data_IF_553513883690
#
_entry.id   IF_553513883690
#
_cell.length_a   1.000
_cell.length_b   1.000
_cell.length_c   1.000
_cell.angle_alpha   90.00
_cell.angle_beta   90.00
_cell.angle_gamma   90.00
#
_symmetry.space_group_name_H-M   'P 1'
#
loop_
_entity.id
_entity.type
_entity.pdbx_description
1 polymer ?
#
# COMPACT_ATOMS: atom_id res chain seq x y z
N UNK A 1 -11.07 -20.29 22.44
CA UNK A 1 -12.27 -20.00 22.71
C UNK A 1 -11.94 -18.68 23.78
N UNK A 2 -10.94 -18.18 24.31
CA UNK A 2 -11.38 -16.89 24.88
C UNK A 2 -11.56 -16.13 23.84
N UNK A 3 -12.53 -15.23 23.73
CA UNK A 3 -12.82 -14.38 22.88
C UNK A 3 -11.86 -13.17 23.56
N UNK A 4 -10.38 -12.88 22.54
CA UNK A 4 -10.10 -11.74 22.68
C UNK A 4 -11.03 -10.39 22.55
N UNK A 5 -10.49 -9.39 23.90
CA UNK A 5 -11.59 -8.16 24.28
C UNK A 5 -11.14 -7.37 23.48
N UNK A 6 -11.67 -7.20 22.38
CA UNK A 6 -11.76 -5.79 21.02
C UNK A 6 -11.58 -4.59 21.55
N UNK A 7 -10.72 -4.32 22.85
CA UNK A 7 -10.52 -3.01 22.84
C UNK A 7 -9.08 -2.68 23.63
N UNK A 8 -7.76 -3.92 23.45
CA UNK A 8 -6.28 -3.67 23.57
C UNK A 8 -5.48 -4.84 23.49
N UNK A 9 -5.53 -4.96 22.34
CA UNK A 9 -4.31 -5.69 21.85
C UNK A 9 -2.75 -4.60 22.14
N UNK A 10 -2.25 -5.25 23.07
CA UNK A 10 -1.34 -4.06 23.83
C UNK A 10 0.03 -4.59 23.06
N UNK A 11 0.76 -4.04 22.63
CA UNK A 11 2.58 -3.85 22.27
C UNK A 11 2.79 -4.87 22.24
N UNK A 12 2.24 -6.19 21.58
CA UNK A 12 2.89 -7.96 21.44
C UNK A 12 2.87 -8.49 20.40
N UNK A 13 3.63 -8.24 19.73
CA UNK A 13 3.89 -9.25 18.34
C UNK A 13 2.65 -10.46 18.46
N UNK A 14 1.92 -10.29 17.45
CA UNK A 14 0.58 -11.42 17.58
C UNK A 14 1.50 -12.40 16.47
N UNK A 15 1.28 -13.63 17.07
CA UNK A 15 1.96 -14.90 16.44
C UNK A 15 0.56 -15.41 15.85
N UNK A 16 0.89 -16.03 14.66
CA UNK A 16 -0.89 -17.23 14.22
C UNK A 16 -1.31 -17.55 14.92
N UNK A 17 -1.73 -17.84 16.56
CA UNK A 17 -2.26 -18.66 17.18
C UNK A 17 -3.19 -17.49 18.06
N UNK A 18 -2.78 -16.35 18.07
CA UNK A 18 -3.43 -14.97 18.74
C UNK A 18 -4.70 -14.08 17.53
N UNK A 19 -3.89 -14.57 16.15
CA UNK A 19 -4.97 -13.68 15.25
C UNK A 19 -5.66 -14.97 14.38
N UNK A 20 -6.89 -15.51 15.38
CA UNK A 20 -7.46 -16.62 14.87
C UNK A 20 -8.38 -15.79 13.20
N UNK A 21 -8.58 -16.33 12.33
CA UNK A 21 -8.98 -15.62 11.19
C UNK A 21 -10.29 -14.99 11.46
N UNK A 22 -11.10 -15.70 12.29
CA UNK A 22 -12.56 -14.93 13.41
C UNK A 22 -12.52 -13.85 13.72
N UNK A 23 -11.28 -13.39 14.40
CA UNK A 23 -11.13 -11.71 14.78
C UNK A 23 -10.66 -10.63 14.38
N UNK A 24 -10.26 -11.19 12.59
CA UNK A 24 -9.99 -10.21 11.43
C UNK A 24 -10.93 -9.87 10.59
N UNK A 25 -12.48 -10.72 10.85
CA UNK A 25 -13.44 -11.04 9.88
C UNK A 25 -14.45 -9.64 9.94
N UNK A 26 -14.51 -8.82 11.34
CA UNK A 26 -15.83 -7.74 11.58
C UNK A 26 -15.26 -6.41 12.33
N UNK A 27 -14.28 -6.16 12.64
CA UNK A 27 -13.74 -5.42 13.76
C UNK A 27 -13.11 -4.09 13.32
N UNK A 28 -13.50 -2.98 13.40
CA UNK A 28 -12.75 -2.06 13.53
C UNK A 28 -11.54 -2.35 14.39
N UNK A 29 -9.94 -2.06 13.97
CA UNK A 29 -8.96 -2.64 15.14
C UNK A 29 -7.89 -1.03 14.73
N UNK A 30 -8.21 -0.64 15.72
CA UNK A 30 -6.90 0.71 15.93
C UNK A 30 -5.77 -0.10 16.76
N UNK A 31 -4.47 0.03 16.13
CA UNK A 31 -3.04 0.04 16.72
C UNK A 31 -2.21 1.03 16.56
N UNK A 32 -1.66 1.87 17.64
CA UNK A 32 -0.71 2.73 18.00
C UNK A 32 0.96 2.51 17.16
N UNK A 33 1.49 0.57 17.08
CA UNK A 33 2.36 0.70 16.97
C UNK A 33 2.69 -0.95 16.68
N UNK A 34 2.58 -1.73 15.25
CA UNK A 34 2.13 -2.84 15.59
C UNK A 34 3.58 -3.76 14.75
N UNK A 35 3.98 -5.20 15.19
CA UNK A 35 5.35 -5.76 14.35
C UNK A 35 4.32 -7.09 14.01
N UNK A 36 3.98 -7.27 13.07
CA UNK A 36 3.77 -8.35 11.95
C UNK A 36 4.91 -9.44 12.02
N UNK A 37 4.97 -10.54 12.63
CA UNK A 37 5.98 -11.51 11.85
C UNK A 37 5.69 -12.18 10.56
N UNK A 38 6.39 -12.30 9.87
CA UNK A 38 6.40 -12.75 8.69
C UNK A 38 5.22 -14.02 8.42
N UNK A 39 5.04 -14.85 9.67
CA UNK A 39 4.52 -16.11 9.65
C UNK A 39 3.01 -15.52 9.79
N UNK A 40 2.50 -14.48 10.03
CA UNK A 40 1.08 -13.83 10.71
C UNK A 40 0.21 -13.75 9.32
N UNK A 41 0.61 -13.48 7.68
CA UNK A 41 -0.25 -12.92 6.89
C UNK A 41 0.22 -13.96 5.61
N UNK A 42 0.93 -14.93 6.08
CA UNK A 42 1.36 -16.46 5.02
C UNK A 42 0.22 -16.80 4.09
N UNK A 43 -1.25 -16.77 4.79
CA UNK A 43 -2.03 -16.94 4.21
C UNK A 43 -3.80 -16.36 3.60
N UNK A 44 -3.71 -15.07 5.09
CA UNK A 44 -4.70 -14.98 5.49
C UNK A 44 -5.17 -13.66 4.22
N UNK A 45 -6.84 -13.65 3.34
CA UNK A 45 -6.66 -12.80 2.49
C UNK A 45 -7.40 -11.85 4.26
N UNK A 46 -7.17 -10.43 4.51
CA UNK A 46 -7.06 -9.80 5.11
C UNK A 46 -8.25 -8.58 4.98
N UNK A 47 -9.42 -9.21 5.51
CA UNK A 47 -11.01 -8.55 4.95
C UNK A 47 -11.07 -7.21 6.71
N UNK A 48 -10.75 -6.16 6.50
CA UNK A 48 -11.10 -5.09 7.04
C UNK A 48 -11.53 -3.68 6.05
N UNK A 49 -12.70 -3.19 6.44
CA UNK A 49 -13.52 -2.18 6.47
C UNK A 49 -12.42 -0.64 6.86
N UNK A 50 -11.93 -0.87 7.78
CA UNK A 50 -11.28 0.19 8.34
C UNK A 50 -9.91 0.02 9.22
N UNK A 51 -9.06 -0.11 9.87
CA UNK A 51 -8.16 -0.44 10.43
C UNK A 51 -6.65 0.59 10.18
N UNK A 52 -6.40 1.10 11.45
CA UNK A 52 -4.26 1.43 11.68
C UNK A 52 -3.36 0.63 11.59
N UNK A 53 -2.65 0.43 11.11
CA UNK A 53 -1.29 0.27 11.26
C UNK A 53 -0.21 1.37 11.26
N UNK A 54 0.07 1.96 12.08
CA UNK A 54 0.61 3.26 12.00
C UNK A 54 2.24 2.56 12.31
N UNK A 55 3.35 3.25 11.78
CA UNK A 55 4.32 2.77 12.14
C UNK A 55 4.84 1.00 12.31
N UNK A 56 3.92 0.46 11.52
CA UNK A 56 4.33 -1.09 11.33
C UNK A 56 5.47 -1.25 10.88
N UNK A 57 5.78 -2.51 10.99
CA UNK A 57 6.75 -3.39 9.88
C UNK A 57 6.26 -4.60 9.60
N UNK A 58 5.60 -4.69 7.98
CA UNK A 58 5.03 -5.26 7.73
C UNK A 58 5.96 -5.82 6.26
N UNK A 59 7.65 -5.92 6.30
CA UNK A 59 8.49 -7.02 5.29
C UNK A 59 7.94 -8.09 5.27
N UNK A 60 7.93 -8.62 3.74
CA UNK A 60 8.53 -9.61 3.45
C UNK A 60 6.43 -10.54 3.45
N UNK A 61 5.81 -9.57 3.71
CA UNK A 61 3.99 -9.54 4.71
C UNK A 61 3.25 -10.08 2.59
N UNK A 62 2.46 -11.32 3.05
CA UNK A 62 1.94 -11.47 2.31
C UNK A 62 0.30 -11.24 2.27
N UNK A 63 0.29 -10.22 1.22
CA UNK A 63 -1.41 -9.36 1.65
C UNK A 63 -2.06 -9.37 -0.16
N UNK A 64 -1.28 -10.25 -0.67
CA UNK A 64 -2.93 -10.49 -1.92
C UNK A 64 -4.14 -10.95 -1.31
N UNK A 65 -4.51 -10.42 -2.71
CA UNK A 65 -5.92 -10.64 -2.51
C UNK A 65 -6.92 -9.62 -1.09
N UNK A 66 -5.90 -9.02 -0.36
CA UNK A 66 -6.83 -8.39 0.91
C UNK A 66 -7.50 -7.26 0.96
N UNK A 67 -8.72 -7.02 1.54
CA UNK A 67 -9.38 -6.02 1.36
C UNK A 67 -8.57 -4.89 2.81
N UNK A 68 -8.57 -3.92 2.12
CA UNK A 68 -7.54 -3.12 3.41
C UNK A 68 -7.91 -1.42 3.06
N UNK A 69 -8.74 -1.13 2.48
CA UNK A 69 -10.27 -0.06 1.51
C UNK A 69 -10.04 1.04 3.21
N UNK A 70 -9.54 1.90 2.89
CA UNK A 70 -9.68 3.23 4.02
C UNK A 70 -8.98 2.84 5.60
N UNK A 71 -8.11 1.78 5.05
CA UNK A 71 -6.31 1.69 5.92
C UNK A 71 -5.89 3.02 6.13
N UNK A 72 -5.51 3.34 7.35
CA UNK A 72 -4.51 3.92 7.69
C UNK A 72 -2.86 3.18 7.86
N UNK A 73 -2.25 3.18 7.58
CA UNK A 73 -0.41 2.93 7.44
C UNK A 73 0.35 3.82 7.22
N UNK A 74 0.28 4.94 7.94
CA UNK A 74 1.19 5.76 8.50
C UNK A 74 2.54 5.42 8.67
N UNK A 75 3.57 6.15 8.26
CA UNK A 75 5.06 5.42 8.41
C UNK A 75 5.27 4.26 8.53
N UNK A 76 4.81 3.33 7.63
CA UNK A 76 4.73 1.68 8.11
C UNK A 76 5.92 1.35 6.73
N UNK A 77 6.48 0.23 6.83
CA UNK A 77 7.97 -0.54 6.44
C UNK A 77 6.61 -1.79 5.75
N UNK A 78 6.48 -1.70 4.42
CA UNK A 78 6.30 -3.02 3.71
C UNK A 78 7.04 -3.46 2.97
N UNK A 79 8.31 -3.51 3.13
CA UNK A 79 9.77 -3.89 1.96
C UNK A 79 9.33 -5.31 1.72
N UNK A 80 10.07 -5.73 -0.02
CA UNK A 80 9.54 -6.87 -0.22
C UNK A 80 8.50 -7.29 -0.04
N UNK A 81 7.45 -6.88 0.06
CA UNK A 81 5.73 -7.75 0.44
C UNK A 81 4.80 -7.95 -0.85
N UNK A 82 4.20 -8.53 -0.41
CA UNK A 82 3.14 -9.02 -1.60
C UNK A 82 2.06 -8.46 -1.77
N UNK A 83 1.46 -7.70 -2.61
CA UNK A 83 0.24 -6.90 -2.37
C UNK A 83 -0.71 -6.85 -3.85
N UNK A 84 -0.52 -8.15 -4.62
CA UNK A 84 -0.76 -8.10 -5.79
C UNK A 84 -3.06 -8.42 -5.39
N UNK A 85 -3.43 -7.69 -6.34
CA UNK A 85 -5.05 -7.59 -6.34
C UNK A 85 -5.46 -7.25 -5.32
N UNK A 86 -4.52 -6.65 -4.22
CA UNK A 86 -5.57 -6.04 -2.98
C UNK A 86 -6.52 -4.75 -3.41
N UNK A 87 -7.11 -4.70 -2.38
CA UNK A 87 -7.98 -3.40 -2.17
C UNK A 87 -7.32 -2.48 -1.18
N UNK A 88 -7.09 -0.99 -1.68
CA UNK A 88 -6.85 -0.21 -0.44
C UNK A 88 -6.88 1.24 -0.73
N UNK A 89 -8.56 0.86 -1.34
CA UNK A 89 -9.30 2.56 -1.87
C UNK A 89 -9.26 3.41 -0.75
N UNK A 90 -9.40 4.75 -0.69
CA UNK A 90 -9.48 5.89 0.11
C UNK A 90 -8.60 5.13 1.21
N UNK A 91 -7.60 4.79 1.71
CA UNK A 91 -6.07 4.57 2.05
C UNK A 91 -5.31 5.62 2.37
N UNK A 92 -4.59 5.82 3.21
CA UNK A 92 -3.71 6.47 4.23
C UNK A 92 -2.77 5.75 4.48
N UNK A 93 -1.58 5.87 3.18
CA UNK A 93 0.05 5.12 3.26
C UNK A 93 0.60 6.33 3.35
N UNK A 94 0.50 7.62 3.90
CA UNK A 94 1.89 8.99 4.16
C UNK A 94 2.95 8.03 4.76
N UNK A 95 4.21 8.43 4.50
CA UNK A 95 5.72 8.39 4.92
C UNK A 95 5.94 6.86 4.87
N UNK A 96 5.11 5.76 3.89
CA UNK A 96 5.49 4.45 4.41
C UNK A 96 6.33 4.15 3.42
N UNK A 97 6.89 3.09 3.52
CA UNK A 97 8.04 2.56 2.20
C UNK A 97 7.68 1.33 1.58
N UNK A 98 7.39 1.24 0.65
CA UNK A 98 7.43 -0.61 -0.23
C UNK A 98 8.53 -0.90 -1.52
N UNK A 99 9.29 -0.31 -0.36
CA UNK A 99 10.93 -0.95 -1.56
C UNK A 99 10.92 -2.26 -1.94
N UNK A 100 11.24 -2.30 -3.34
CA UNK A 100 10.90 -3.81 -3.85
C UNK A 100 9.51 -4.45 -3.55
N UNK A 101 8.30 -4.05 -3.56
CA UNK A 101 7.02 -4.55 -3.18
C UNK A 101 6.32 -5.00 -4.58
N UNK A 102 5.38 -5.71 -4.60
CA UNK A 102 4.39 -6.15 -5.59
C UNK A 102 3.06 -5.54 -5.46
N UNK A 103 2.81 -5.16 -6.13
CA UNK A 103 1.03 -4.26 -6.10
C UNK A 103 0.96 -4.79 -7.66
N UNK A 104 0.58 -6.30 -8.39
CA UNK A 104 0.15 -6.03 -9.61
C UNK A 104 -1.62 -5.65 -9.36
N UNK A 105 -1.88 -5.41 -10.36
CA UNK A 105 -3.87 -5.68 -10.08
C UNK A 105 -4.33 -4.83 -9.43
N UNK A 106 -3.79 -4.01 -8.22
CA UNK A 106 -3.72 -3.90 -6.94
C UNK A 106 -4.94 -2.48 -7.39
N UNK A 107 -5.74 -1.99 -6.03
CA UNK A 107 -6.67 -1.17 -6.36
C UNK A 107 -6.55 0.18 -5.34
N UNK A 108 -5.84 1.26 -5.56
CA UNK A 108 -5.74 2.08 -4.63
C UNK A 108 -6.14 3.78 -4.94
N UNK A 109 -7.48 3.19 -5.68
CA UNK A 109 -8.12 4.66 -5.86
C UNK A 109 -8.39 5.49 -4.73
N UNK A 110 -8.46 6.78 -5.00
CA UNK A 110 -8.37 7.63 -4.07
C UNK A 110 -7.68 7.64 -2.62
N UNK A 111 -6.29 6.85 -2.84
CA UNK A 111 -5.73 6.70 -1.90
C UNK A 111 -4.71 8.32 -1.67
N UNK A 112 -4.25 8.14 -0.25
CA UNK A 112 -3.24 9.19 -0.37
C UNK A 112 -1.62 8.79 0.29
N UNK A 113 -0.74 9.04 -0.48
CA UNK A 113 0.43 8.59 -0.60
C UNK A 113 1.86 9.23 -0.18
N UNK A 114 1.19 10.23 0.04
CA UNK A 114 2.22 11.89 0.24
C UNK A 114 3.62 11.35 1.46
N UNK A 115 4.70 12.12 0.39
CA UNK A 115 6.20 11.56 0.82
C UNK A 115 6.64 9.30 0.96
N UNK A 116 5.43 9.42 0.18
CA UNK A 116 5.95 7.24 0.14
C UNK A 116 7.08 7.15 -0.62
N UNK A 117 7.98 6.02 -0.52
CA UNK A 117 8.72 5.61 -1.14
C UNK A 117 8.67 4.33 -1.25
N UNK A 118 8.28 3.73 -3.07
CA UNK A 118 7.89 2.90 -3.75
C UNK A 118 9.02 2.34 -4.73
N UNK A 119 10.40 2.60 -4.33
CA UNK A 119 11.45 2.24 -5.14
C UNK A 119 11.41 1.20 -5.36
N UNK A 120 12.07 0.92 -6.89
CA UNK A 120 12.09 -0.47 -7.09
C UNK A 120 10.95 -1.61 -6.98
N UNK A 121 9.49 -0.56 -6.73
CA UNK A 121 8.06 -1.26 -6.75
C UNK A 121 7.11 -1.67 -8.20
N UNK A 122 6.77 -3.07 -8.11
CA UNK A 122 6.08 -2.88 -8.85
C UNK A 122 4.27 -2.69 -9.23
N UNK A 123 3.86 -1.98 -10.09
CA UNK A 123 2.21 -1.99 -10.02
C UNK A 123 1.78 -1.98 -11.20
N UNK A 124 1.92 -2.68 -11.54
CA UNK A 124 1.55 -3.19 -13.59
C UNK A 124 -0.21 -3.27 -13.30
N UNK A 125 -0.56 -2.69 -14.31
CA UNK A 125 -2.34 -2.87 -14.23
C UNK A 125 -3.07 -2.39 -12.95
N UNK A 126 -2.25 -1.83 -12.48
CA UNK A 126 -2.58 -1.10 -10.79
C UNK A 126 -3.83 0.36 -10.98
N UNK A 127 -4.29 0.56 -10.24
CA UNK A 127 -5.27 2.01 -10.52
C UNK A 127 -5.00 2.71 -9.44
N UNK A 128 -4.65 3.72 -9.01
CA UNK A 128 -4.70 4.84 -8.48
C UNK A 128 -5.40 5.79 -9.16
N UNK A 129 -6.62 5.90 -9.72
CA UNK A 129 -7.36 6.98 -10.00
C UNK A 129 -7.63 8.04 -8.89
N UNK A 130 -7.80 9.18 -9.00
CA UNK A 130 -7.86 9.98 -8.20
C UNK A 130 -7.17 10.21 -6.65
N UNK A 131 -5.40 9.62 -6.62
CA UNK A 131 -5.08 9.27 -5.65
C UNK A 131 -3.64 10.49 -5.42
N UNK A 132 -3.64 11.03 -4.24
CA UNK A 132 -2.53 11.85 -4.21
C UNK A 132 -1.35 11.51 -3.87
N UNK A 133 -0.23 11.78 -4.11
CA UNK A 133 0.88 11.42 -4.21
C UNK A 133 2.09 12.28 -4.16
N UNK A 134 2.33 13.43 -3.16
CA UNK A 134 2.65 14.50 -2.99
C UNK A 134 3.87 13.73 -2.33
N UNK A 135 5.10 14.82 -3.35
CA UNK A 135 6.58 14.40 -2.88
C UNK A 135 7.19 12.76 -2.58
N UNK A 136 6.30 11.98 -3.27
CA UNK A 136 6.38 10.46 -3.45
C UNK A 136 7.83 9.97 -4.49
N UNK A 137 8.22 9.20 -4.03
CA UNK A 137 9.20 8.17 -4.98
C UNK A 137 8.97 7.02 -5.53
N UNK A 138 8.88 7.00 -6.52
CA UNK A 138 8.83 6.01 -7.62
C UNK A 138 9.85 5.86 -8.30
N UNK A 139 11.14 6.08 -7.90
CA UNK A 139 12.41 5.66 -8.33
C UNK A 139 12.91 3.85 -8.73
N UNK A 140 13.08 3.87 -10.26
CA UNK A 140 13.02 2.50 -10.63
C UNK A 140 11.31 1.75 -10.67
N UNK A 141 10.63 1.95 -10.42
CA UNK A 141 9.58 1.26 -10.47
C UNK A 141 8.69 1.13 -11.78
N UNK A 142 8.23 -0.27 -11.97
CA UNK A 142 7.59 -0.49 -13.41
C UNK A 142 5.55 -0.19 -12.81
N UNK A 143 5.31 0.79 -13.85
CA UNK A 143 4.22 1.11 -13.70
C UNK A 143 2.76 0.96 -15.08
N UNK A 144 3.39 -0.47 -15.72
CA UNK A 144 3.13 -0.38 -16.59
C UNK A 144 1.94 -0.86 -17.09
N UNK A 145 1.21 -0.59 -17.84
CA UNK A 145 -0.88 -0.77 -17.94
C UNK A 145 -1.63 0.39 -16.61
N UNK A 146 -0.77 0.76 -15.99
CA UNK A 146 -0.93 1.36 -14.89
C UNK A 146 -2.86 2.23 -15.07
N UNK A 147 -3.43 2.77 -14.58
CA UNK A 147 -3.96 3.92 -14.37
C UNK A 147 -4.34 5.03 -13.27
N UNK A 148 -3.83 6.08 -13.53
CA UNK A 148 -3.64 7.44 -12.57
C UNK A 148 -4.13 8.72 -13.30
N UNK A 149 -5.57 8.04 -13.93
CA UNK A 149 -6.45 9.16 -14.25
C UNK A 149 -6.96 9.98 -13.39
N UNK A 150 -6.78 11.54 -13.25
CA UNK A 150 -7.20 12.87 -12.16
C UNK A 150 -6.24 12.52 -10.50
N UNK A 151 -5.11 11.92 -11.04
CA UNK A 151 -4.07 11.96 -9.56
C UNK A 151 -3.13 13.06 -9.35
N UNK A 152 -2.93 13.34 -8.39
CA UNK A 152 -2.26 14.21 -8.33
C UNK A 152 -0.38 14.10 -7.20
N UNK A 153 0.06 14.17 -8.35
CA UNK A 153 1.89 13.78 -8.31
C UNK A 153 2.78 15.07 -8.23
N UNK A 154 2.11 16.12 -7.21
CA UNK A 154 3.20 16.96 -7.19
C UNK A 154 4.74 17.15 -6.91
N UNK A 155 5.88 17.46 -6.39
CA UNK A 155 6.96 17.40 -6.13
C UNK A 155 7.54 15.97 -6.34
N UNK A 156 6.57 15.00 -7.00
CA UNK A 156 6.87 13.39 -7.09
C UNK A 156 8.54 13.01 -7.48
N UNK A 157 8.72 11.80 -7.60
CA UNK A 157 10.28 11.53 -8.31
C UNK A 157 9.61 10.11 -9.19
N UNK A 158 10.24 9.94 -10.30
CA UNK A 158 9.79 8.81 -10.97
C UNK A 158 11.27 8.63 -11.77
N UNK A 159 12.01 8.94 -11.25
CA UNK A 159 13.50 7.93 -12.16
C UNK A 159 13.77 7.29 -12.39
N UNK A 160 13.88 6.77 -14.23
CA UNK A 160 14.12 5.47 -14.92
C UNK A 160 12.78 4.52 -14.35
N UNK A 161 11.81 5.00 -13.91
CA UNK A 161 10.41 4.33 -14.01
C UNK A 161 9.83 4.15 -15.26
N UNK A 162 9.85 2.84 -15.12
CA UNK A 162 8.72 2.25 -16.64
C UNK A 162 7.49 2.61 -16.63
N UNK A 163 6.67 2.94 -17.43
CA UNK A 163 5.20 3.76 -17.60
C UNK A 163 4.34 3.47 -18.62
N UNK A 164 5.24 2.39 -19.72
CA UNK A 164 4.17 1.60 -20.64
C UNK A 164 2.93 1.17 -20.78
N UNK A 165 1.96 2.05 -21.97
CA UNK A 165 0.53 2.21 -21.88
C UNK A 165 0.01 2.56 -21.05
N UNK A 166 0.74 3.39 -19.87
CA UNK A 166 -0.27 3.99 -18.35
C UNK A 166 -1.11 5.54 -18.76
N UNK A 167 -1.93 5.61 -18.14
CA UNK A 167 -2.84 6.66 -17.92
C UNK A 167 -2.87 7.52 -16.96
N UNK A 168 -2.96 8.49 -17.55
CA UNK A 168 -2.23 10.00 -16.80
C UNK A 168 -3.16 10.79 -17.44
N UNK A 169 -4.91 10.70 -17.59
CA UNK A 169 -5.87 11.46 -18.79
C UNK A 169 -6.16 12.52 -17.33
N UNK A 170 -6.08 13.60 -17.16
CA UNK A 170 -6.07 14.73 -16.29
C UNK A 170 -5.54 14.68 -15.09
N UNK A 171 -4.18 14.05 -14.97
CA UNK A 171 -3.13 13.85 -13.47
C UNK A 171 -2.39 15.43 -13.96
N UNK A 172 -2.12 15.98 -12.20
CA UNK A 172 -1.26 16.95 -12.41
C UNK A 172 0.25 16.36 -11.93
N UNK A 173 1.08 17.01 -12.25
CA UNK A 173 2.45 16.62 -12.47
C UNK A 173 3.53 17.86 -11.71
N UNK A 174 3.04 18.82 -11.18
CA UNK A 174 3.20 19.67 -11.28
C UNK A 174 4.98 19.45 -10.09
N UNK A 175 6.02 20.33 -10.66
CA UNK A 175 7.27 19.95 -10.10
C UNK A 175 7.90 18.68 -10.16
N UNK A 176 6.96 17.72 -10.55
CA UNK A 176 7.84 16.39 -11.03
C UNK A 176 8.86 15.77 -11.42
N UNK A 177 9.72 15.29 -11.08
CA UNK A 177 10.95 14.58 -11.71
C UNK A 177 10.74 13.25 -12.80
N UNK A 178 10.78 13.18 -13.71
CA UNK A 178 10.82 12.11 -14.41
C UNK A 178 12.30 11.64 -15.41
N UNK A 179 13.33 12.31 -14.89
CA UNK A 179 14.37 11.66 -15.55
C UNK A 179 14.59 10.26 -15.97
N UNK A 180 14.64 10.36 -16.99
CA UNK A 180 15.22 8.62 -17.75
C UNK A 180 13.80 7.55 -18.08
N UNK A 181 12.86 8.08 -17.56
CA UNK A 181 11.35 7.91 -17.32
C UNK A 181 10.85 7.49 -18.58
N UNK A 182 10.56 5.47 -18.75
CA UNK A 182 10.31 5.58 -20.14
C UNK A 182 8.79 5.56 -20.14
N UNK A 183 8.29 6.16 -21.17
CA UNK A 183 6.67 6.48 -21.49
C UNK A 183 6.46 5.79 -22.90
N UNK A 184 6.07 4.35 -23.18
CA UNK A 184 5.72 4.17 -24.78
C UNK A 184 4.31 4.18 -24.90
N UNK A 185 3.75 4.91 -25.70
CA UNK A 185 2.47 4.80 -26.73
C UNK A 185 1.95 3.88 -27.08
#
# INVERSE_FOLDING_TARGET
ESELDESVLDESKLDESELDESVLEESELEFEEFELDESVLDESELEFEEFELDESELDESKLDDSELDESVLEESELDESELDESKLAESELDESVLEESELEESELDESELDESKLAESVLDESRLDESELDESRLDESELDESKLDESELDESKLDESELDESKLDESELDESELDESELAE
#
